data_IF_232804555673
#
_entry.id   IF_232804555673
#
_cell.length_a   1.000
_cell.length_b   1.000
_cell.length_c   1.000
_cell.angle_alpha   90.00
_cell.angle_beta   90.00
_cell.angle_gamma   90.00
#
_symmetry.space_group_name_H-M   'P 1'
#
loop_
_entity.id
_entity.type
_entity.pdbx_description
1 polymer ?
#
# COMPACT_ATOMS: atom_id res chain seq x y z
N UNK A 1 35.57 18.65 8.14
CA UNK A 1 33.39 18.48 7.91
C UNK A 1 33.48 19.66 7.54
N UNK A 2 33.95 20.74 7.08
CA UNK A 2 33.30 21.75 6.52
C UNK A 2 33.15 21.63 5.27
N UNK A 3 33.55 20.52 4.35
CA UNK A 3 32.77 20.71 2.77
C UNK A 3 31.46 20.79 2.51
N UNK A 4 31.00 19.64 3.72
CA UNK A 4 29.35 19.17 3.17
C UNK A 4 28.43 20.13 3.48
N UNK A 5 28.61 20.84 4.73
CA UNK A 5 27.80 21.78 5.09
C UNK A 5 28.09 23.47 3.84
N UNK A 6 29.29 23.57 3.57
CA UNK A 6 28.96 24.50 2.61
C UNK A 6 28.25 24.23 1.23
N UNK A 7 28.17 22.71 0.62
CA UNK A 7 27.39 22.26 -0.02
C UNK A 7 25.57 22.36 0.21
N UNK A 8 25.43 21.78 1.49
CA UNK A 8 24.07 21.61 1.76
C UNK A 8 23.49 23.23 1.56
N UNK A 9 24.61 24.09 2.20
CA UNK A 9 24.00 25.47 2.22
C UNK A 9 23.85 25.96 0.31
N UNK A 10 24.48 25.60 -0.20
CA UNK A 10 23.98 26.05 -1.33
C UNK A 10 22.81 25.32 -2.44
N UNK A 11 22.86 24.15 -1.88
CA UNK A 11 21.61 23.64 -2.43
C UNK A 11 20.17 23.58 -1.76
N UNK A 12 20.60 24.25 -0.31
CA UNK A 12 18.94 24.31 0.21
C UNK A 12 17.69 25.02 -0.68
N UNK A 13 18.27 26.35 -1.40
CA UNK A 13 16.95 26.60 -2.02
C UNK A 13 16.73 25.76 -3.05
N UNK A 14 17.43 24.69 -3.76
CA UNK A 14 16.88 23.47 -4.40
C UNK A 14 16.21 22.41 -3.85
N UNK A 15 16.32 22.03 -2.75
CA UNK A 15 15.80 21.23 -1.74
C UNK A 15 13.95 21.40 -1.15
N UNK A 16 14.31 23.08 -0.98
CA UNK A 16 12.83 23.86 -0.77
C UNK A 16 12.05 23.90 -2.05
N UNK A 17 12.65 23.70 -3.26
CA UNK A 17 11.77 24.18 -4.16
C UNK A 17 11.35 22.59 -4.37
N UNK A 18 12.31 21.62 -4.46
CA UNK A 18 11.29 20.46 -4.45
C UNK A 18 10.64 19.78 -3.88
N UNK A 19 10.82 19.87 -2.62
CA UNK A 19 9.75 19.91 -1.26
C UNK A 19 8.27 20.46 -1.58
N UNK A 20 8.22 22.11 -2.01
CA UNK A 20 6.88 22.82 -3.13
C UNK A 20 6.87 22.10 -4.06
N UNK A 21 7.45 21.39 -4.91
CA UNK A 21 7.10 21.09 -5.61
C UNK A 21 6.20 19.70 -6.29
N UNK A 22 6.38 19.15 -5.38
CA UNK A 22 6.18 17.36 -4.16
C UNK A 22 5.00 17.41 -3.32
N UNK A 23 4.42 19.20 -3.13
CA UNK A 23 3.28 19.08 -2.42
C UNK A 23 3.32 18.54 -1.01
N UNK A 24 4.60 18.41 -0.36
CA UNK A 24 4.81 18.42 1.06
C UNK A 24 4.53 19.17 1.85
N UNK A 25 4.05 19.25 2.68
CA UNK A 25 3.24 20.21 3.44
C UNK A 25 3.04 19.47 5.23
N UNK A 26 2.75 18.42 5.48
CA UNK A 26 3.37 17.96 6.52
C UNK A 26 4.82 17.36 6.54
N UNK A 27 5.56 17.05 7.90
CA UNK A 27 6.29 16.32 7.90
C UNK A 27 7.82 17.36 7.13
N UNK A 28 7.76 18.83 6.68
CA UNK A 28 8.47 19.46 5.67
C UNK A 28 10.38 18.87 6.88
N UNK A 29 10.38 19.41 7.75
CA UNK A 29 11.66 19.30 7.66
C UNK A 29 12.23 17.83 8.21
N UNK A 30 11.81 16.50 8.22
CA UNK A 30 11.95 15.33 7.78
C UNK A 30 12.81 14.78 6.21
N UNK A 31 11.45 15.44 5.58
CA UNK A 31 12.33 15.38 4.18
C UNK A 31 12.98 16.50 3.91
N UNK A 32 13.30 17.28 4.24
CA UNK A 32 14.56 18.49 3.88
C UNK A 32 15.94 17.61 4.80
N UNK A 33 15.20 16.78 5.58
CA UNK A 33 17.25 15.87 6.02
C UNK A 33 17.10 14.61 5.20
N UNK A 34 15.74 14.28 4.62
CA UNK A 34 16.18 13.05 3.76
C UNK A 34 16.82 13.92 2.36
N UNK A 35 16.51 15.29 2.01
CA UNK A 35 17.28 15.57 0.91
C UNK A 35 18.72 15.56 1.42
N UNK A 36 19.08 16.60 2.36
CA UNK A 36 20.42 16.11 2.57
C UNK A 36 21.07 14.95 2.47
N UNK A 37 20.35 13.88 3.09
CA UNK A 37 21.37 12.29 3.00
C UNK A 37 21.29 12.04 1.42
N UNK A 38 20.29 12.28 0.73
CA UNK A 38 20.50 12.39 -0.90
C UNK A 38 21.29 12.74 -1.16
N UNK A 39 21.68 13.87 -0.73
CA UNK A 39 22.80 14.87 -1.56
C UNK A 39 23.93 14.49 -1.51
N UNK A 40 24.13 13.94 -0.28
CA UNK A 40 25.75 13.81 -0.04
C UNK A 40 25.75 12.40 -0.40
N UNK A 41 24.46 11.52 -0.53
CA UNK A 41 24.93 10.19 -1.49
C UNK A 41 24.94 10.29 -2.93
N UNK A 42 24.32 11.71 -3.11
CA UNK A 42 24.64 11.39 -4.83
C UNK A 42 26.16 12.45 -4.92
N UNK A 43 26.66 12.97 -3.89
CA UNK A 43 28.15 13.15 -4.06
C UNK A 43 28.90 12.17 -4.12
N UNK A 44 28.73 11.19 -3.28
CA UNK A 44 29.70 10.01 -3.47
C UNK A 44 29.53 9.68 -4.62
N UNK A 45 27.99 9.20 -5.50
CA UNK A 45 28.06 8.56 -6.60
C UNK A 45 27.70 9.25 -8.05
N UNK A 46 28.33 10.17 -7.85
CA UNK A 46 28.39 11.09 -9.02
C UNK A 46 29.38 11.20 -10.05
N UNK A 47 29.22 10.72 -11.09
CA UNK A 47 30.08 10.88 -12.10
C UNK A 47 30.12 11.64 -13.14
N UNK A 48 31.34 12.11 -13.14
CA UNK A 48 31.35 13.51 -14.16
C UNK A 48 31.24 13.45 -15.68
N UNK A 49 31.45 12.47 -15.89
CA UNK A 49 30.90 11.89 -17.38
C UNK A 49 29.73 11.70 -18.06
N UNK A 50 28.93 11.55 -17.06
CA UNK A 50 27.49 11.40 -16.63
C UNK A 50 26.31 12.82 -17.13
N UNK A 51 27.27 13.97 -16.85
CA UNK A 51 26.89 14.56 -16.78
C UNK A 51 27.13 16.10 -15.64
N UNK A 52 26.21 16.98 -15.28
CA UNK A 52 26.01 17.91 -14.50
C UNK A 52 25.76 17.60 -13.06
N UNK A 53 26.63 17.73 -12.25
CA UNK A 53 26.05 17.63 -10.61
C UNK A 53 25.01 17.95 -10.08
N UNK A 54 24.69 19.11 -10.42
CA UNK A 54 23.27 20.29 -10.06
C UNK A 54 22.19 19.34 -10.41
N UNK A 55 22.22 18.62 -11.72
CA UNK A 55 21.29 17.94 -12.45
C UNK A 55 21.33 16.67 -11.95
N UNK A 56 22.29 15.60 -11.58
CA UNK A 56 21.95 14.50 -10.76
C UNK A 56 21.43 14.76 -9.43
N UNK A 57 22.18 15.58 -8.66
CA UNK A 57 21.74 15.86 -7.20
C UNK A 57 20.34 16.10 -7.48
N UNK A 58 19.39 16.98 -8.07
CA UNK A 58 17.89 17.49 -8.30
C UNK A 58 17.37 16.19 -8.37
N UNK A 59 17.35 15.35 -9.22
CA UNK A 59 16.94 13.85 -9.86
C UNK A 59 17.29 12.72 -8.97
N UNK A 60 18.29 13.12 -7.55
CA UNK A 60 18.62 11.75 -6.97
C UNK A 60 17.42 11.97 -5.58
N UNK A 61 17.37 13.42 -5.33
CA UNK A 61 17.14 14.26 -3.81
C UNK A 61 15.68 13.87 -4.44
N UNK A 62 15.17 14.43 -5.44
CA UNK A 62 13.49 13.96 -5.65
C UNK A 62 12.97 12.75 -6.25
N UNK A 63 13.58 11.89 -6.47
CA UNK A 63 13.75 10.64 -6.50
C UNK A 63 13.34 9.57 -5.09
N UNK A 64 14.50 9.87 -3.86
CA UNK A 64 13.92 9.55 -2.59
C UNK A 64 13.24 10.41 -1.74
N UNK A 65 12.94 11.83 -1.89
CA UNK A 65 11.52 11.93 -0.98
C UNK A 65 10.08 11.06 -1.95
N UNK A 66 9.99 10.97 -3.38
CA UNK A 66 9.00 10.62 -3.87
C UNK A 66 8.86 9.11 -3.30
N UNK A 67 9.91 8.61 -2.96
CA UNK A 67 10.14 7.37 -2.18
C UNK A 67 9.16 7.19 -1.10
N UNK A 68 10.01 8.06 -0.54
CA UNK A 68 9.32 8.18 1.45
C UNK A 68 7.80 8.50 0.97
N UNK A 69 7.47 9.38 0.19
CA UNK A 69 6.33 9.75 0.08
C UNK A 69 4.92 9.16 -0.07
N UNK A 70 5.91 7.83 -0.92
CA UNK A 70 5.09 6.58 -1.52
C UNK A 70 4.77 5.80 0.01
N UNK A 71 6.06 5.89 0.83
CA UNK A 71 6.31 4.91 1.74
C UNK A 71 5.32 5.18 2.98
N UNK A 72 5.40 6.52 3.15
CA UNK A 72 4.27 7.20 4.44
C UNK A 72 2.82 6.87 4.11
N UNK A 73 2.22 7.48 2.60
CA UNK A 73 1.09 6.87 1.81
C UNK A 73 0.82 5.42 2.17
N UNK A 74 1.88 4.60 1.90
CA UNK A 74 1.40 3.17 2.63
C UNK A 74 1.03 2.58 3.62
N UNK A 75 2.15 3.69 4.51
CA UNK A 75 2.17 3.44 6.02
C UNK A 75 0.66 3.93 6.80
N UNK A 76 -0.09 5.63 6.61
CA UNK A 76 -0.62 5.71 6.45
C UNK A 76 -2.17 5.22 6.12
N UNK A 77 -2.18 3.94 5.18
CA UNK A 77 -2.95 3.39 4.76
C UNK A 77 -3.22 2.04 5.53
N UNK A 78 -2.29 2.17 6.29
CA UNK A 78 -2.30 0.91 7.11
C UNK A 78 -2.60 1.39 8.57
N UNK A 79 -2.05 2.44 9.23
CA UNK A 79 -2.02 3.17 10.20
C UNK A 79 -2.96 4.37 9.73
N UNK A 80 -4.25 4.13 9.97
CA UNK A 80 -5.53 4.79 10.49
C UNK A 80 -5.45 5.13 11.55
N UNK A 81 -5.07 6.30 12.38
CA UNK A 81 -5.44 6.38 13.82
C UNK A 81 -6.47 6.95 13.62
N UNK A 82 -7.92 6.60 14.10
CA UNK A 82 -9.47 7.50 13.90
C UNK A 82 -8.82 8.74 15.12
N UNK A 83 -9.50 9.45 14.37
CA UNK A 83 -9.62 11.04 15.37
C UNK A 83 -10.68 10.75 16.37
N UNK A 84 -10.34 11.70 17.29
CA UNK A 84 -11.25 11.81 18.35
C UNK A 84 -12.80 11.44 18.14
N UNK A 85 -13.34 12.34 17.60
CA UNK A 85 -14.03 12.70 16.85
C UNK A 85 -15.10 10.66 15.99
N UNK A 86 -13.59 9.66 15.85
CA UNK A 86 -14.52 8.47 15.83
C UNK A 86 -15.02 7.54 17.07
N UNK A 87 -14.39 7.74 18.13
CA UNK A 87 -15.07 7.89 19.19
C UNK A 87 -16.32 8.16 19.69
N UNK A 88 -16.67 9.28 19.05
CA UNK A 88 -17.72 10.12 19.53
C UNK A 88 -18.88 9.32 18.33
N UNK A 89 -18.70 9.30 17.20
CA UNK A 89 -19.78 8.56 16.50
C UNK A 89 -20.18 6.78 16.29
N UNK A 90 -19.34 6.19 17.31
CA UNK A 90 -19.12 4.59 17.49
C UNK A 90 -20.47 4.17 18.68
N UNK A 91 -21.50 5.02 18.65
CA UNK A 91 -22.81 4.37 19.04
C UNK A 91 -23.64 4.22 17.70
N UNK A 92 -22.68 3.36 16.51
CA UNK A 92 -23.99 2.06 15.76
C UNK A 92 -22.99 1.72 15.77
N UNK A 93 -23.96 0.18 15.47
CA UNK A 93 -23.70 -1.06 15.81
C UNK A 93 -23.07 -1.66 14.83
N UNK A 94 -22.37 -1.17 14.11
CA UNK A 94 -21.99 -1.83 13.15
C UNK A 94 -20.15 -1.96 12.91
N UNK A 95 -19.34 -2.69 13.83
CA UNK A 95 -18.40 -3.21 13.47
C UNK A 95 -18.77 -4.25 12.41
N UNK A 96 -17.94 -3.81 11.28
CA UNK A 96 -17.90 -4.91 9.97
C UNK A 96 -17.23 -5.84 10.64
N UNK A 97 -17.93 -7.15 11.40
CA UNK A 97 -17.94 -8.34 12.42
C UNK A 97 -17.50 -9.17 10.59
N UNK A 98 -16.34 -9.42 10.89
CA UNK A 98 -16.03 -10.71 9.31
C UNK A 98 -17.21 -11.76 9.44
N UNK A 99 -18.44 -11.27 8.29
CA UNK A 99 -19.30 -12.00 7.92
C UNK A 99 -19.60 -13.17 8.73
N UNK A 100 -20.56 -13.43 9.89
CA UNK A 100 -20.45 -14.60 10.28
C UNK A 100 -20.44 -15.68 9.87
N UNK A 101 -20.08 -16.91 9.98
CA UNK A 101 -20.04 -17.96 9.02
C UNK A 101 -21.06 -18.38 8.67
N UNK A 102 -22.19 -18.55 9.32
CA UNK A 102 -23.75 -18.44 8.87
C UNK A 102 -23.85 -17.55 7.12
N UNK A 103 -24.01 -16.35 7.87
CA UNK A 103 -24.08 -15.50 6.60
C UNK A 103 -22.94 -15.37 5.52
N UNK A 104 -21.69 -15.60 5.29
CA UNK A 104 -20.86 -15.99 4.32
C UNK A 104 -21.85 -17.39 3.89
N UNK A 105 -22.13 -18.23 4.48
CA UNK A 105 -22.58 -19.99 3.94
C UNK A 105 -23.73 -19.62 3.45
N UNK A 106 -24.47 -18.73 3.34
CA UNK A 106 -26.05 -18.28 2.89
C UNK A 106 -25.93 -18.38 1.63
N UNK A 107 -24.67 -17.58 1.17
CA UNK A 107 -24.26 -16.81 -0.52
C UNK A 107 -24.17 -17.61 -0.78
N UNK A 108 -23.59 -19.21 -0.62
CA UNK A 108 -22.89 -20.16 -1.03
C UNK A 108 -23.35 -21.26 -1.47
N UNK A 109 -25.11 -21.04 -1.82
CA UNK A 109 -25.65 -22.21 -2.25
C UNK A 109 -25.42 -22.46 -3.48
N UNK A 110 -25.61 -23.79 -3.71
CA UNK A 110 -25.48 -24.63 -5.45
C UNK A 110 -23.69 -24.56 -5.50
N UNK A 111 -23.00 -23.72 -4.60
CA UNK A 111 -21.42 -24.32 -4.84
C UNK A 111 -21.15 -25.61 -4.69
N UNK A 112 -19.88 -26.04 -5.54
CA UNK A 112 -19.36 -27.28 -5.17
C UNK A 112 -18.71 -27.23 -3.74
N UNK A 113 -17.97 -28.36 -3.14
CA UNK A 113 -17.49 -28.57 -2.19
C UNK A 113 -16.07 -27.81 -2.02
N UNK A 114 -15.06 -28.07 -3.18
CA UNK A 114 -13.95 -26.72 -3.43
C UNK A 114 -14.32 -25.68 -3.67
N UNK A 115 -15.25 -25.07 -4.75
CA UNK A 115 -16.13 -23.24 -4.51
C UNK A 115 -16.29 -23.18 -3.17
N UNK A 116 -16.58 -23.87 -2.31
CA UNK A 116 -17.38 -23.40 -0.80
C UNK A 116 -15.93 -23.27 -0.29
N UNK A 117 -14.98 -24.05 -0.36
CA UNK A 117 -13.46 -24.10 0.40
C UNK A 117 -13.26 -22.87 0.07
N UNK A 118 -13.47 -22.55 -1.16
CA UNK A 118 -12.25 -21.32 -1.57
C UNK A 118 -13.04 -20.27 -0.89
N UNK A 119 -14.19 -19.87 -0.53
CA UNK A 119 -15.30 -19.32 0.05
C UNK A 119 -14.18 -18.55 1.04
N UNK A 120 -14.36 -19.73 1.85
CA UNK A 120 -14.17 -19.95 3.37
C UNK A 120 -12.83 -19.39 3.83
N UNK A 121 -11.46 -20.21 2.61
CA UNK A 121 -10.50 -19.63 2.59
C UNK A 121 -9.65 -18.36 2.29
N UNK A 122 -10.82 -17.69 1.64
CA UNK A 122 -10.23 -16.01 0.85
C UNK A 122 -10.70 -15.16 1.89
N UNK A 123 -12.03 -15.72 2.09
CA UNK A 123 -13.34 -14.36 2.90
C UNK A 123 -13.29 -14.59 4.57
N UNK A 124 -13.30 -15.59 5.06
CA UNK A 124 -13.19 -16.34 6.35
C UNK A 124 -11.56 -16.44 6.97
N UNK A 125 -11.00 -16.90 6.31
CA UNK A 125 -9.11 -17.37 6.98
C UNK A 125 -7.96 -16.09 5.82
N UNK A 126 -8.98 -15.11 5.42
CA UNK A 126 -7.57 -14.59 4.57
C UNK A 126 -6.99 -15.36 3.45
N UNK A 127 -6.48 -16.08 3.26
CA UNK A 127 -5.98 -16.89 2.48
C UNK A 127 -5.40 -16.26 1.20
N UNK A 128 -4.09 -16.56 0.85
CA UNK A 128 -4.11 -16.23 -0.91
C UNK A 128 -4.12 -17.45 -1.54
N UNK A 129 -3.82 -17.49 -3.02
CA UNK A 129 -3.77 -18.44 -4.34
C UNK A 129 -2.95 -19.60 -3.62
N UNK A 130 -1.54 -18.75 -3.62
CA UNK A 130 -0.13 -19.39 -3.19
C UNK A 130 -0.95 -20.42 -1.75
N UNK A 131 -1.49 -19.80 -0.33
CA UNK A 131 -1.67 -20.52 0.54
C UNK A 131 -2.49 -21.57 -0.04
N UNK A 132 -3.39 -21.39 -0.50
CA UNK A 132 -4.35 -22.30 -0.54
C UNK A 132 -4.46 -23.56 -1.61
N UNK A 133 -3.32 -23.45 -2.48
CA UNK A 133 -2.52 -24.56 -3.84
C UNK A 133 -1.78 -25.41 -2.64
N UNK A 134 -1.11 -24.44 -2.00
CA UNK A 134 -0.28 -25.46 -0.95
C UNK A 134 -0.85 -26.30 0.44
N UNK A 135 -2.11 -25.67 0.78
CA UNK A 135 -2.57 -26.26 1.74
C UNK A 135 -3.27 -27.56 1.12
N UNK A 136 -4.45 -27.35 0.14
CA UNK A 136 -4.67 -28.37 -0.58
C UNK A 136 -3.84 -29.52 -1.61
N UNK A 137 -2.74 -28.87 -1.73
CA UNK A 137 -1.75 -29.53 -2.57
C UNK A 137 -2.59 -29.38 -3.82
N UNK A 138 -3.00 -28.65 -4.59
CA UNK A 138 -3.31 -28.31 -5.81
C UNK A 138 -2.49 -27.70 -6.52
N UNK A 139 -2.92 -27.90 -8.06
CA UNK A 139 -2.49 -26.45 -8.82
C UNK A 139 -2.75 -24.89 -8.32
N UNK A 140 -2.14 -23.94 -8.73
CA UNK A 140 -2.66 -22.38 -8.77
C UNK A 140 -3.74 -22.67 -9.86
N UNK A 141 -3.71 -23.05 -11.03
CA UNK A 141 -4.86 -23.52 -11.51
C UNK A 141 -6.13 -23.82 -10.98
N UNK A 142 -6.01 -25.10 -10.62
CA UNK A 142 -7.01 -25.46 -9.83
C UNK A 142 -7.77 -24.43 -8.97
N UNK A 143 -7.50 -23.68 -7.97
CA UNK A 143 -7.20 -22.79 -7.11
C UNK A 143 -8.23 -21.52 -7.75
N UNK A 144 -7.45 -20.97 -9.16
CA UNK A 144 -8.25 -20.30 -9.93
C UNK A 144 -9.61 -20.62 -10.42
N UNK A 145 -9.82 -21.86 -11.30
CA UNK A 145 -10.73 -22.39 -11.46
C UNK A 145 -11.87 -22.43 -10.33
N UNK A 146 -11.55 -22.89 -8.88
CA UNK A 146 -12.75 -22.90 -7.90
C UNK A 146 -12.88 -21.76 -7.78
N UNK A 147 -12.39 -20.21 -7.61
CA UNK A 147 -12.89 -18.88 -8.00
C UNK A 147 -13.66 -18.47 -8.82
N UNK A 148 -13.29 -18.89 -9.78
CA UNK A 148 -14.05 -18.50 -11.45
C UNK A 148 -15.66 -18.83 -10.50
N UNK A 149 -15.68 -20.16 -10.59
CA UNK A 149 -17.04 -20.89 -10.69
C UNK A 149 -17.42 -20.47 -9.41
N UNK A 150 -16.65 -20.16 -7.86
CA UNK A 150 -17.54 -19.41 -6.73
C UNK A 150 -17.94 -18.14 -6.97
N UNK A 151 -17.15 -17.37 -7.59
CA UNK A 151 -17.62 -16.06 -7.74
C UNK A 151 -19.15 -16.17 -8.63
N UNK A 152 -18.95 -16.47 -9.72
CA UNK A 152 -20.16 -16.39 -10.72
C UNK A 152 -21.47 -16.78 -10.29
N UNK A 153 -21.52 -17.72 -9.11
CA UNK A 153 -22.47 -18.42 -8.58
C UNK A 153 -23.16 -17.46 -7.21
N UNK A 154 -21.77 -17.23 -6.63
CA UNK A 154 -22.24 -16.10 -5.58
C UNK A 154 -22.76 -14.68 -5.79
N UNK A 155 -22.43 -14.15 -6.86
CA UNK A 155 -22.65 -13.14 -7.70
C UNK A 155 -24.43 -13.37 -8.47
N UNK A 156 -24.92 -14.72 -8.71
CA UNK A 156 -25.94 -15.37 -8.98
C UNK A 156 -27.30 -14.99 -7.87
N UNK A 157 -26.84 -15.39 -6.88
CA UNK A 157 -27.13 -15.91 -5.40
C UNK A 157 -27.54 -14.21 -4.59
N UNK A 158 -26.47 -13.85 -4.65
CA UNK A 158 -26.64 -12.28 -4.32
C UNK A 158 -28.09 -11.39 -4.92
N UNK A 159 -27.73 -11.20 -6.04
CA UNK A 159 -29.12 -10.87 -7.53
C UNK A 159 -30.44 -11.47 -6.97
N UNK A 160 -30.26 -12.94 -6.56
CA UNK A 160 -31.34 -12.73 -6.40
C UNK A 160 -32.19 -12.78 -4.87
N UNK A 161 -32.05 -12.32 -4.06
CA UNK A 161 -32.36 -11.99 -2.50
C UNK A 161 -32.43 -11.34 -2.68
N UNK A 162 -32.37 -9.96 -3.70
CA UNK A 162 -32.93 -8.62 -3.78
C UNK A 162 -34.15 -8.11 -4.54
N UNK A 163 -34.71 -9.09 -4.78
CA UNK A 163 -36.07 -9.34 -5.48
C UNK A 163 -37.65 -9.66 -4.46
#
# INVERSE_FOLDING_TARGET
MEGFTELANQYRPMIYHIIHSLNIYKNEEEFFQIALIALWEAQERFDPEKGKFSTFAYSYMKGRMMTELTRQLKAEEVNVYPDEVFWEMKKDEHEEEPLQLATLLSYCDGLTNKQKQWVIYTFYFGMSVREIAEKEKVSLSAVKKWRAGAIEKVRANINTERC
#
